data_IF_641694042444
#
_entry.id   IF_641694042444
#
_cell.length_a   1.000
_cell.length_b   1.000
_cell.length_c   1.000
_cell.angle_alpha   90.00
_cell.angle_beta   90.00
_cell.angle_gamma   90.00
#
_symmetry.space_group_name_H-M   'P 1'
#
loop_
_entity.id
_entity.type
_entity.pdbx_description
1 polymer ?
#
# COMPACT_ATOMS: atom_id res chain seq x y z
N UNK A 1 28.14 -29.71 -11.33
CA UNK A 1 26.82 -29.93 -10.83
C UNK A 1 26.77 -29.71 -9.22
N UNK A 2 27.10 -29.71 -8.46
CA UNK A 2 26.98 -29.44 -6.76
C UNK A 2 26.94 -27.64 -7.05
N UNK A 3 28.09 -27.54 -7.25
CA UNK A 3 28.44 -25.98 -7.48
C UNK A 3 27.16 -24.98 -7.54
N UNK A 4 26.79 -25.24 -9.52
CA UNK A 4 25.52 -24.32 -9.83
C UNK A 4 24.33 -25.06 -9.06
N UNK A 5 23.99 -25.98 -8.36
CA UNK A 5 22.88 -26.19 -7.69
C UNK A 5 22.46 -24.71 -6.42
N UNK A 6 23.85 -24.81 -5.96
CA UNK A 6 24.22 -23.61 -4.73
C UNK A 6 24.03 -22.39 -5.14
N UNK A 7 24.78 -21.86 -6.62
CA UNK A 7 24.50 -20.56 -6.92
C UNK A 7 23.24 -20.07 -7.50
N UNK A 8 22.66 -21.32 -7.91
CA UNK A 8 21.24 -20.74 -7.91
C UNK A 8 20.01 -20.55 -7.20
N UNK A 9 20.51 -21.66 -5.64
CA UNK A 9 19.73 -21.46 -4.24
C UNK A 9 19.90 -20.11 -3.89
N UNK A 10 21.07 -19.68 -3.51
CA UNK A 10 21.37 -18.26 -3.48
C UNK A 10 20.90 -17.32 -4.27
N UNK A 11 21.01 -17.00 -5.29
CA UNK A 11 20.46 -16.46 -6.54
C UNK A 11 18.56 -16.32 -6.19
N UNK A 12 18.29 -17.37 -5.88
CA UNK A 12 16.64 -17.31 -5.66
C UNK A 12 16.34 -16.96 -4.31
N UNK A 13 17.23 -17.14 -3.51
CA UNK A 13 16.64 -16.45 -2.13
C UNK A 13 16.97 -15.23 -2.01
N UNK A 14 17.99 -14.35 -2.82
CA UNK A 14 17.99 -12.86 -2.71
C UNK A 14 17.00 -12.39 -3.67
N UNK A 15 16.41 -13.16 -4.79
CA UNK A 15 15.62 -12.21 -5.24
C UNK A 15 14.08 -12.34 -4.34
N UNK A 16 14.08 -13.16 -3.73
CA UNK A 16 12.64 -13.08 -2.69
C UNK A 16 12.84 -12.47 -1.32
N UNK A 17 14.63 -11.89 -0.98
CA UNK A 17 14.70 -11.01 0.00
C UNK A 17 14.20 -9.40 -0.42
N UNK A 18 14.20 -8.77 -1.94
CA UNK A 18 14.21 -7.67 -2.05
C UNK A 18 12.74 -7.40 -2.69
N UNK A 19 11.54 -8.59 -2.58
CA UNK A 19 9.99 -8.44 -2.45
C UNK A 19 9.54 -8.16 -1.34
N UNK A 20 10.10 -6.69 -0.19
CA UNK A 20 9.48 -6.24 0.55
C UNK A 20 8.62 -5.04 -0.02
N UNK A 21 7.07 -5.49 0.52
CA UNK A 21 6.05 -4.22 0.29
C UNK A 21 6.01 -3.43 1.42
N UNK A 22 6.32 -1.77 0.73
CA UNK A 22 6.39 -0.95 1.36
C UNK A 22 5.21 -0.58 2.43
N UNK A 23 5.50 -0.38 3.64
CA UNK A 23 5.49 -0.32 4.92
C UNK A 23 3.53 -0.81 4.77
N UNK A 24 3.20 -0.52 6.52
CA UNK A 24 1.42 -1.17 6.79
C UNK A 24 1.00 0.44 6.27
N UNK A 25 0.05 -0.34 5.70
CA UNK A 25 -1.35 0.73 5.20
C UNK A 25 -1.76 1.73 6.12
N UNK A 26 -1.46 1.95 7.51
CA UNK A 26 -1.78 2.65 8.63
C UNK A 26 -0.99 3.20 8.79
N UNK A 27 0.74 2.95 8.07
CA UNK A 27 1.43 4.05 8.21
C UNK A 27 1.77 4.95 6.99
N UNK A 28 1.12 4.81 5.65
CA UNK A 28 1.20 5.44 4.62
C UNK A 28 0.34 5.98 4.58
N UNK A 29 -1.29 5.53 4.92
CA UNK A 29 -2.35 6.00 4.40
C UNK A 29 -2.68 7.53 5.03
N UNK A 30 -3.47 8.38 4.88
CA UNK A 30 -3.74 9.65 5.34
C UNK A 30 -5.57 9.93 4.68
N UNK A 31 -6.31 10.82 5.83
CA UNK A 31 -7.76 11.28 5.46
C UNK A 31 -7.16 11.92 3.78
N UNK A 32 -8.08 11.49 3.15
CA UNK A 32 -8.22 12.86 2.26
C UNK A 32 -9.41 13.41 2.38
N UNK A 33 -9.08 14.73 2.66
CA UNK A 33 -9.81 15.84 2.57
C UNK A 33 -9.63 17.08 1.57
N UNK A 34 -10.86 16.76 0.93
CA UNK A 34 -10.47 17.86 -0.74
C UNK A 34 -11.16 19.32 -0.19
N UNK A 35 -10.32 19.94 -0.96
CA UNK A 35 -10.72 21.62 -0.67
C UNK A 35 -11.95 22.12 -1.43
N UNK A 36 -12.23 22.86 -1.41
CA UNK A 36 -12.96 23.83 -2.36
C UNK A 36 -12.94 23.97 -3.47
N UNK A 37 -11.48 24.50 -3.92
CA UNK A 37 -11.21 24.52 -5.39
C UNK A 37 -10.99 22.66 -5.88
N UNK A 38 -11.39 21.92 -5.42
CA UNK A 38 -11.55 20.23 -6.09
C UNK A 38 -12.73 20.00 -6.80
N UNK A 39 -12.31 20.08 -7.91
CA UNK A 39 -13.42 19.45 -8.79
C UNK A 39 -14.31 18.09 -9.24
N UNK A 40 -14.72 17.66 -7.60
CA UNK A 40 -15.03 16.18 -7.39
C UNK A 40 -16.31 15.89 -8.72
N UNK A 41 -15.82 14.68 -8.84
CA UNK A 41 -17.14 13.77 -9.73
C UNK A 41 -17.72 12.74 -8.76
N UNK A 42 -19.00 12.69 -9.15
CA UNK A 42 -19.60 11.53 -8.02
C UNK A 42 -18.59 10.29 -7.89
N UNK A 43 -18.10 10.18 -8.87
CA UNK A 43 -17.43 8.71 -8.52
C UNK A 43 -16.62 9.00 -7.89
N UNK A 44 -15.48 10.09 -7.93
CA UNK A 44 -13.97 10.22 -7.09
C UNK A 44 -15.01 11.12 -5.62
N UNK A 45 -15.98 11.02 -5.59
CA UNK A 45 -16.34 11.54 -3.89
C UNK A 45 -17.05 9.90 -3.28
N UNK A 46 -17.15 8.83 -4.25
CA UNK A 46 -17.60 7.88 -3.47
C UNK A 46 -16.17 6.92 -3.17
N UNK A 47 -14.82 7.17 -3.95
CA UNK A 47 -13.73 6.65 -3.21
C UNK A 47 -13.56 7.33 -2.36
N UNK A 48 -13.41 8.37 -2.19
CA UNK A 48 -12.98 9.59 -0.81
C UNK A 48 -13.95 9.09 0.19
N UNK A 49 -15.13 9.06 0.20
CA UNK A 49 -15.71 7.90 1.52
C UNK A 49 -15.15 7.10 1.24
N UNK A 50 -15.00 6.07 0.66
CA UNK A 50 -14.47 4.76 0.95
C UNK A 50 -12.95 4.25 1.84
N UNK A 51 -12.21 5.33 1.01
CA UNK A 51 -10.94 4.92 1.29
C UNK A 51 -10.23 6.17 3.20
N UNK A 52 -11.50 7.11 3.32
CA UNK A 52 -11.68 7.17 4.77
C UNK A 52 -12.31 6.50 5.69
N UNK A 53 -13.36 5.91 5.43
CA UNK A 53 -14.16 4.97 5.51
C UNK A 53 -13.22 3.72 6.64
N UNK A 54 -12.53 3.17 5.23
CA UNK A 54 -11.49 2.11 5.18
C UNK A 54 -10.74 2.41 6.05
N UNK A 55 -10.12 3.66 6.00
CA UNK A 55 -8.87 4.18 7.13
C UNK A 55 -9.55 4.37 8.77
N UNK A 56 -10.54 4.99 8.80
CA UNK A 56 -11.14 4.39 10.13
C UNK A 56 -11.41 3.30 10.90
N UNK A 57 -11.57 2.31 9.64
CA UNK A 57 -11.86 1.47 10.50
C UNK A 57 -10.90 0.37 10.84
N UNK A 58 -9.72 0.45 9.73
CA UNK A 58 -8.82 -0.38 9.79
C UNK A 58 -7.17 0.36 11.01
N UNK A 59 -7.24 1.53 10.93
CA UNK A 59 -6.40 2.55 11.50
C UNK A 59 -6.54 3.24 12.37
N UNK A 60 -7.93 3.45 13.23
CA UNK A 60 -8.89 4.03 14.37
C UNK A 60 -8.77 5.77 13.59
N UNK A 61 -8.05 5.96 12.52
CA UNK A 61 -7.78 7.70 12.20
C UNK A 61 -9.01 8.26 11.57
N UNK A 62 -9.46 9.18 12.21
CA UNK A 62 -10.71 10.20 12.11
C UNK A 62 -10.85 11.11 11.17
N UNK A 63 -11.00 11.02 9.53
CA UNK A 63 -11.08 11.72 8.62
C UNK A 63 -10.99 13.19 8.66
#
# INVERSE_FOLDING_TARGET
>A
MKRASWAAAILMTLLVAGCATSGDYCDIARPIRPSIEDRLTDGTKIVILAENQKLEKLCGVKP
#
